data_IF_310776652316
#
_entry.id   IF_310776652316
#
_cell.length_a   1.000
_cell.length_b   1.000
_cell.length_c   1.000
_cell.angle_alpha   90.00
_cell.angle_beta   90.00
_cell.angle_gamma   90.00
#
_symmetry.space_group_name_H-M   'P 1'
#
loop_
_entity.id
_entity.type
_entity.pdbx_description
1 polymer ?
2 non-polymer ?
3 non-polymer ?
4 water ?
#
# COMPACT_ATOMS: atom_id res chain seq x y z
N UNK A 12 -27.40 0.18 -20.01
CA UNK A 12 -27.06 0.99 -21.18
C UNK A 12 -25.88 1.91 -20.87
N UNK A 13 -26.00 2.70 -19.81
CA UNK A 13 -24.94 3.64 -19.42
C UNK A 13 -23.62 2.92 -19.16
N UNK A 14 -23.66 1.85 -18.38
CA UNK A 14 -22.43 1.15 -18.05
C UNK A 14 -21.69 0.65 -19.30
N UNK A 15 -22.41 0.03 -20.24
CA UNK A 15 -21.80 -0.43 -21.50
C UNK A 15 -21.18 0.73 -22.26
N UNK A 16 -21.88 1.87 -22.29
CA UNK A 16 -21.35 3.06 -22.95
C UNK A 16 -20.05 3.53 -22.32
N UNK A 17 -20.01 3.54 -20.99
CA UNK A 17 -18.80 3.97 -20.29
C UNK A 17 -17.64 3.02 -20.57
N UNK A 18 -17.92 1.71 -20.52
CA UNK A 18 -16.89 0.71 -20.75
C UNK A 18 -16.35 0.76 -22.18
N UNK A 19 -17.23 0.95 -23.14
CA UNK A 19 -16.78 1.08 -24.53
C UNK A 19 -15.90 2.30 -24.70
N UNK A 20 -16.26 3.42 -24.06
CA UNK A 20 -15.48 4.64 -24.19
C UNK A 20 -14.10 4.42 -23.61
N UNK A 21 -14.06 3.78 -22.44
CA UNK A 21 -12.80 3.52 -21.74
C UNK A 21 -11.95 2.46 -22.43
N UNK A 22 -12.56 1.73 -23.34
CA UNK A 22 -11.82 0.75 -24.13
C UNK A 22 -11.07 1.43 -25.28
N UNK A 23 -11.37 2.70 -25.55
CA UNK A 23 -10.68 3.44 -26.61
C UNK A 23 -9.22 3.55 -26.25
N UNK A 24 -8.36 3.39 -27.26
CA UNK A 24 -6.92 3.43 -27.05
C UNK A 24 -6.30 4.64 -27.71
N UNK A 25 -5.55 5.42 -26.94
CA UNK A 25 -4.75 6.52 -27.50
C UNK A 25 -5.57 7.48 -28.36
N UNK A 26 -6.74 7.84 -27.86
CA UNK A 26 -7.58 8.85 -28.48
C UNK A 26 -8.58 9.26 -27.42
N UNK A 27 -9.28 10.36 -27.67
CA UNK A 27 -10.42 10.75 -26.86
C UNK A 27 -10.08 10.81 -25.36
N UNK A 28 -8.95 11.47 -25.07
CA UNK A 28 -8.49 11.54 -23.67
C UNK A 28 -9.51 12.22 -22.76
N UNK A 29 -10.05 13.36 -23.17
CA UNK A 29 -11.00 14.04 -22.30
C UNK A 29 -12.31 13.27 -22.14
N UNK A 30 -12.77 12.63 -23.22
CA UNK A 30 -13.98 11.82 -23.16
C UNK A 30 -13.79 10.62 -22.24
N UNK A 31 -12.58 10.07 -22.23
CA UNK A 31 -12.28 8.97 -21.33
C UNK A 31 -12.18 9.45 -19.88
N UNK A 32 -11.67 10.65 -19.63
CA UNK A 32 -11.71 11.19 -18.28
C UNK A 32 -13.15 11.38 -17.83
N UNK A 33 -14.02 11.86 -18.71
CA UNK A 33 -15.43 11.97 -18.37
C UNK A 33 -15.98 10.58 -18.01
N UNK A 34 -15.66 9.55 -18.82
CA UNK A 34 -16.16 8.22 -18.52
C UNK A 34 -15.67 7.72 -17.14
N UNK A 35 -14.40 7.99 -16.81
CA UNK A 35 -13.88 7.65 -15.49
C UNK A 35 -14.62 8.41 -14.38
N UNK A 36 -14.89 9.70 -14.61
CA UNK A 36 -15.64 10.46 -13.63
C UNK A 36 -17.10 10.01 -13.52
N UNK A 37 -17.68 9.51 -14.61
CA UNK A 37 -19.01 8.91 -14.53
C UNK A 37 -18.99 7.63 -13.69
N UNK A 38 -17.92 6.82 -13.82
CA UNK A 38 -17.76 5.66 -12.94
C UNK A 38 -17.61 6.12 -11.48
N UNK A 39 -16.85 7.18 -11.26
CA UNK A 39 -16.73 7.73 -9.91
C UNK A 39 -18.08 8.20 -9.37
N UNK A 40 -18.84 8.88 -10.21
CA UNK A 40 -20.17 9.34 -9.86
C UNK A 40 -21.08 8.18 -9.44
N UNK A 41 -21.10 7.11 -10.25
CA UNK A 41 -21.93 5.95 -9.93
C UNK A 41 -21.51 5.35 -8.57
N UNK A 42 -20.21 5.37 -8.30
CA UNK A 42 -19.70 4.83 -7.07
C UNK A 42 -20.17 5.69 -5.86
N UNK A 43 -20.14 7.01 -6.02
CA UNK A 43 -20.62 7.92 -4.97
C UNK A 43 -22.13 7.86 -4.76
N UNK A 44 -22.85 7.45 -5.81
CA UNK A 44 -24.30 7.22 -5.77
C UNK A 44 -24.62 5.84 -5.18
N UNK A 45 -23.58 5.07 -4.84
CA UNK A 45 -23.64 3.65 -4.42
C UNK A 45 -23.90 2.70 -5.61
N UNK A 46 -25.01 2.92 -6.31
CA UNK A 46 -25.34 2.14 -7.50
C UNK A 46 -25.20 0.63 -7.27
N UNK A 47 -25.83 0.13 -6.22
CA UNK A 47 -25.65 -1.27 -5.81
C UNK A 47 -25.95 -2.26 -6.93
N UNK A 48 -26.95 -1.97 -7.76
CA UNK A 48 -27.30 -2.88 -8.85
C UNK A 48 -26.24 -2.90 -9.96
N UNK A 49 -25.56 -1.79 -10.20
CA UNK A 49 -24.47 -1.76 -11.15
C UNK A 49 -23.40 -2.75 -10.72
N UNK A 50 -23.03 -2.74 -9.44
CA UNK A 50 -21.99 -3.65 -8.95
C UNK A 50 -22.44 -5.11 -8.96
N UNK A 51 -23.70 -5.36 -8.66
CA UNK A 51 -24.24 -6.71 -8.73
C UNK A 51 -24.04 -7.33 -10.12
N UNK A 52 -24.13 -6.52 -11.18
CA UNK A 52 -24.04 -7.04 -12.54
C UNK A 52 -22.65 -6.90 -13.17
N UNK A 53 -21.92 -5.86 -12.78
CA UNK A 53 -20.76 -5.43 -13.55
C UNK A 53 -19.46 -5.25 -12.79
N UNK A 54 -19.40 -5.63 -11.52
CA UNK A 54 -18.19 -5.36 -10.73
C UNK A 54 -16.91 -5.88 -11.42
N UNK A 55 -16.91 -7.14 -11.82
CA UNK A 55 -15.73 -7.72 -12.45
C UNK A 55 -15.32 -6.94 -13.71
N UNK A 56 -16.30 -6.70 -14.59
CA UNK A 56 -16.01 -6.02 -15.85
C UNK A 56 -15.40 -4.64 -15.58
N UNK A 57 -15.98 -3.89 -14.64
CA UNK A 57 -15.50 -2.55 -14.36
C UNK A 57 -14.11 -2.61 -13.73
N UNK A 58 -13.94 -3.45 -12.71
CA UNK A 58 -12.66 -3.50 -12.00
C UNK A 58 -11.54 -3.90 -12.96
N UNK A 59 -11.76 -4.93 -13.76
CA UNK A 59 -10.69 -5.40 -14.64
C UNK A 59 -10.34 -4.36 -15.71
N UNK A 60 -11.32 -3.62 -16.21
CA UNK A 60 -11.02 -2.56 -17.16
C UNK A 60 -10.26 -1.43 -16.48
N UNK A 61 -10.68 -1.08 -15.27
CA UNK A 61 -9.98 -0.04 -14.52
C UNK A 61 -8.51 -0.40 -14.28
N UNK A 62 -8.26 -1.65 -13.90
CA UNK A 62 -6.89 -2.09 -13.65
C UNK A 62 -6.06 -2.08 -14.95
N UNK A 63 -6.66 -2.42 -16.09
CA UNK A 63 -5.97 -2.27 -17.37
C UNK A 63 -5.60 -0.81 -17.63
N UNK A 64 -6.48 0.10 -17.21
CA UNK A 64 -6.32 1.52 -17.46
C UNK A 64 -5.13 2.10 -16.69
N UNK A 65 -4.70 1.40 -15.64
CA UNK A 65 -3.48 1.77 -14.93
C UNK A 65 -2.25 1.78 -15.81
N UNK A 66 -2.33 1.10 -16.96
CA UNK A 66 -1.21 1.05 -17.89
C UNK A 66 -1.31 2.06 -19.02
N UNK A 67 -2.31 2.94 -18.95
CA UNK A 67 -2.47 3.98 -19.96
C UNK A 67 -1.22 4.85 -20.06
N UNK A 68 -0.86 5.28 -21.27
CA UNK A 68 0.32 6.13 -21.43
C UNK A 68 0.13 7.56 -20.90
N UNK A 69 -1.12 7.98 -20.71
CA UNK A 69 -1.38 9.33 -20.21
C UNK A 69 -1.38 9.36 -18.66
N UNK A 70 -0.47 10.15 -18.06
CA UNK A 70 -0.44 10.17 -16.58
C UNK A 70 -1.72 10.68 -15.94
N UNK A 71 -2.43 11.59 -16.59
CA UNK A 71 -3.67 12.07 -15.98
C UNK A 71 -4.74 10.99 -16.00
N UNK A 72 -4.69 10.09 -16.97
CA UNK A 72 -5.60 8.94 -16.98
C UNK A 72 -5.21 7.91 -15.92
N UNK A 73 -3.91 7.62 -15.78
CA UNK A 73 -3.47 6.68 -14.72
C UNK A 73 -3.86 7.19 -13.34
N UNK A 74 -3.62 8.48 -13.08
CA UNK A 74 -3.94 9.03 -11.75
C UNK A 74 -5.43 8.98 -11.48
N UNK A 75 -6.23 9.36 -12.47
CA UNK A 75 -7.67 9.33 -12.29
C UNK A 75 -8.19 7.90 -12.08
N UNK A 76 -7.61 6.93 -12.81
CA UNK A 76 -8.05 5.56 -12.63
C UNK A 76 -7.77 5.09 -11.21
N UNK A 77 -6.64 5.50 -10.64
CA UNK A 77 -6.34 5.17 -9.25
C UNK A 77 -7.30 5.85 -8.25
N UNK A 78 -7.77 7.05 -8.58
CA UNK A 78 -8.77 7.72 -7.74
C UNK A 78 -10.10 6.97 -7.80
N UNK A 79 -10.47 6.49 -8.98
CA UNK A 79 -11.68 5.69 -9.11
C UNK A 79 -11.54 4.38 -8.34
N UNK A 80 -10.40 3.73 -8.49
CA UNK A 80 -10.12 2.50 -7.74
C UNK A 80 -10.29 2.72 -6.24
N UNK A 81 -9.72 3.82 -5.73
CA UNK A 81 -9.87 4.12 -4.32
C UNK A 81 -11.34 4.23 -3.94
N UNK A 82 -12.15 4.91 -4.75
CA UNK A 82 -13.57 5.03 -4.44
C UNK A 82 -14.29 3.68 -4.43
N UNK A 83 -13.95 2.81 -5.38
CA UNK A 83 -14.59 1.50 -5.41
C UNK A 83 -14.17 0.70 -4.17
N UNK A 84 -12.90 0.81 -3.75
CA UNK A 84 -12.44 0.15 -2.52
C UNK A 84 -13.23 0.65 -1.30
N UNK A 85 -13.49 1.96 -1.26
CA UNK A 85 -14.23 2.55 -0.15
C UNK A 85 -15.68 2.09 -0.10
N UNK A 86 -16.30 1.97 -1.27
CA UNK A 86 -17.73 1.67 -1.35
C UNK A 86 -18.08 0.20 -1.47
N UNK A 87 -17.19 -0.58 -2.07
CA UNK A 87 -17.46 -2.00 -2.33
C UNK A 87 -16.32 -2.89 -1.82
N UNK A 88 -15.85 -2.71 -0.58
CA UNK A 88 -14.68 -3.49 -0.16
C UNK A 88 -14.87 -5.00 -0.16
N UNK A 89 -16.06 -5.50 0.15
CA UNK A 89 -16.25 -6.94 0.27
C UNK A 89 -15.98 -7.67 -1.03
N UNK A 90 -16.27 -7.07 -2.17
CA UNK A 90 -16.09 -7.75 -3.46
C UNK A 90 -14.64 -7.97 -3.81
N UNK A 91 -13.73 -7.24 -3.17
CA UNK A 91 -12.31 -7.42 -3.41
C UNK A 91 -11.76 -8.69 -2.79
N UNK A 92 -12.59 -9.42 -2.05
CA UNK A 92 -12.20 -10.70 -1.44
C UNK A 92 -11.57 -11.65 -2.45
N UNK A 93 -12.05 -11.60 -3.69
CA UNK A 93 -11.56 -12.50 -4.74
C UNK A 93 -10.60 -11.82 -5.71
N UNK A 94 -10.13 -10.62 -5.35
CA UNK A 94 -9.20 -9.89 -6.20
C UNK A 94 -8.08 -9.30 -5.35
N UNK A 95 -7.76 -9.95 -4.23
CA UNK A 95 -6.88 -9.31 -3.26
C UNK A 95 -5.47 -9.14 -3.77
N UNK A 96 -4.87 -10.23 -4.22
CA UNK A 96 -3.50 -10.17 -4.70
C UNK A 96 -3.35 -9.31 -5.93
N UNK A 97 -4.29 -9.43 -6.86
CA UNK A 97 -4.29 -8.61 -8.06
C UNK A 97 -4.30 -7.11 -7.71
N UNK A 98 -5.18 -6.73 -6.79
CA UNK A 98 -5.33 -5.31 -6.47
C UNK A 98 -4.11 -4.79 -5.72
N UNK A 99 -3.57 -5.60 -4.80
CA UNK A 99 -2.35 -5.22 -4.09
C UNK A 99 -1.21 -5.04 -5.08
N UNK A 100 -1.02 -6.02 -5.95
CA UNK A 100 0.10 -5.98 -6.88
C UNK A 100 0.03 -4.78 -7.84
N UNK A 101 -1.16 -4.50 -8.38
CA UNK A 101 -1.29 -3.39 -9.31
C UNK A 101 -1.10 -2.05 -8.60
N UNK A 102 -1.63 -1.95 -7.38
CA UNK A 102 -1.51 -0.69 -6.64
C UNK A 102 -0.06 -0.42 -6.24
N UNK A 103 0.63 -1.44 -5.76
CA UNK A 103 2.03 -1.29 -5.42
C UNK A 103 2.87 -0.92 -6.65
N UNK A 104 2.59 -1.58 -7.78
CA UNK A 104 3.35 -1.35 -9.00
C UNK A 104 3.23 0.11 -9.46
N UNK A 105 2.06 0.72 -9.24
CA UNK A 105 1.87 2.11 -9.64
C UNK A 105 2.77 3.08 -8.87
N UNK A 106 3.32 2.65 -7.75
CA UNK A 106 4.23 3.52 -6.98
C UNK A 106 5.56 3.80 -7.70
N UNK A 107 5.89 3.03 -8.73
CA UNK A 107 7.14 3.32 -9.45
C UNK A 107 6.97 4.29 -10.61
N UNK A 108 5.78 4.88 -10.74
CA UNK A 108 5.53 5.84 -11.83
C UNK A 108 6.45 7.07 -11.80
N UNK A 109 6.88 7.53 -13.00
CA UNK A 109 7.70 8.75 -13.09
C UNK A 109 6.95 10.04 -12.75
N UNK A 110 5.63 9.99 -12.67
CA UNK A 110 4.83 11.20 -12.45
C UNK A 110 4.29 11.22 -11.03
N UNK A 111 4.62 12.30 -10.31
CA UNK A 111 4.31 12.39 -8.88
C UNK A 111 2.83 12.28 -8.57
N UNK A 112 2.00 12.82 -9.45
CA UNK A 112 0.55 12.75 -9.26
C UNK A 112 0.04 11.31 -9.27
N UNK A 113 0.64 10.48 -10.11
CA UNK A 113 0.24 9.08 -10.18
C UNK A 113 0.65 8.37 -8.90
N UNK A 114 1.88 8.63 -8.45
CA UNK A 114 2.36 8.04 -7.21
C UNK A 114 1.47 8.43 -6.03
N UNK A 115 1.13 9.72 -5.92
CA UNK A 115 0.27 10.16 -4.83
C UNK A 115 -1.08 9.45 -4.84
N UNK A 116 -1.65 9.29 -6.04
CA UNK A 116 -2.93 8.61 -6.15
C UNK A 116 -2.79 7.12 -5.78
N UNK A 117 -1.66 6.51 -6.14
CA UNK A 117 -1.40 5.12 -5.77
C UNK A 117 -1.27 4.98 -4.25
N UNK A 118 -0.59 5.96 -3.62
CA UNK A 118 -0.47 5.97 -2.15
C UNK A 118 -1.84 6.06 -1.47
N UNK A 119 -2.72 6.88 -2.01
CA UNK A 119 -4.04 7.03 -1.41
C UNK A 119 -4.87 5.75 -1.58
N UNK A 120 -4.76 5.10 -2.74
CA UNK A 120 -5.46 3.83 -2.93
C UNK A 120 -4.90 2.78 -1.98
N UNK A 121 -3.57 2.74 -1.83
CA UNK A 121 -2.90 1.76 -0.97
C UNK A 121 -3.33 1.91 0.50
N UNK A 122 -3.54 3.16 0.94
CA UNK A 122 -3.97 3.41 2.31
C UNK A 122 -5.34 2.78 2.56
N UNK A 123 -6.24 2.91 1.60
CA UNK A 123 -7.58 2.34 1.76
C UNK A 123 -7.52 0.81 1.65
N UNK A 124 -6.75 0.32 0.69
CA UNK A 124 -6.60 -1.11 0.53
C UNK A 124 -6.14 -1.77 1.84
N UNK A 125 -5.21 -1.12 2.56
CA UNK A 125 -4.65 -1.69 3.78
C UNK A 125 -5.68 -1.90 4.88
N UNK A 126 -6.79 -1.17 4.83
CA UNK A 126 -7.78 -1.28 5.89
C UNK A 126 -8.89 -2.24 5.59
N UNK A 127 -9.00 -2.70 4.35
CA UNK A 127 -10.10 -3.61 4.03
C UNK A 127 -9.67 -5.05 3.75
N UNK A 128 -8.52 -5.20 3.12
CA UNK A 128 -8.03 -6.51 2.70
C UNK A 128 -7.90 -7.46 3.89
N UNK A 129 -8.21 -8.74 3.69
CA UNK A 129 -7.91 -9.74 4.72
C UNK A 129 -6.46 -9.61 5.16
N UNK A 130 -6.21 -9.37 6.47
CA UNK A 130 -4.84 -9.01 6.85
C UNK A 130 -3.78 -10.10 6.66
N UNK A 131 -4.06 -11.32 7.06
CA UNK A 131 -3.09 -12.39 6.91
C UNK A 131 -2.77 -12.63 5.44
N UNK A 132 -3.81 -12.62 4.61
CA UNK A 132 -3.63 -12.83 3.18
C UNK A 132 -2.78 -11.70 2.57
N UNK A 133 -3.01 -10.48 3.04
CA UNK A 133 -2.20 -9.37 2.56
C UNK A 133 -0.75 -9.50 3.02
N UNK A 134 -0.54 -9.81 4.29
CA UNK A 134 0.84 -9.98 4.78
C UNK A 134 1.59 -11.02 3.95
N UNK A 135 0.92 -12.11 3.61
CA UNK A 135 1.58 -13.20 2.91
C UNK A 135 2.04 -12.81 1.51
N UNK A 136 1.27 -12.00 0.80
CA UNK A 136 1.72 -11.57 -0.53
C UNK A 136 2.80 -10.48 -0.42
N UNK A 137 2.71 -9.65 0.62
CA UNK A 137 3.70 -8.58 0.79
C UNK A 137 5.08 -9.13 1.10
N UNK A 138 5.18 -10.27 1.79
CA UNK A 138 6.50 -10.75 2.21
C UNK A 138 7.50 -10.97 1.04
N UNK A 139 7.10 -11.73 0.01
CA UNK A 139 8.06 -11.89 -1.10
C UNK A 139 8.25 -10.61 -1.90
N UNK A 140 7.23 -9.75 -1.97
CA UNK A 140 7.38 -8.46 -2.66
C UNK A 140 8.45 -7.60 -1.95
N UNK A 141 8.36 -7.53 -0.62
CA UNK A 141 9.34 -6.78 0.14
C UNK A 141 10.76 -7.28 -0.10
N UNK A 142 10.93 -8.60 -0.26
CA UNK A 142 12.25 -9.17 -0.43
C UNK A 142 12.81 -9.05 -1.84
N UNK A 143 11.95 -8.80 -2.84
CA UNK A 143 12.37 -8.88 -4.23
C UNK A 143 12.14 -7.61 -5.08
N UNK A 144 11.16 -6.78 -4.72
CA UNK A 144 10.78 -5.69 -5.63
C UNK A 144 11.78 -4.55 -5.65
N UNK A 145 11.82 -3.85 -6.77
CA UNK A 145 12.63 -2.64 -6.89
C UNK A 145 12.12 -1.51 -6.01
N UNK A 146 13.01 -0.62 -5.61
CA UNK A 146 12.58 0.64 -5.00
C UNK A 146 11.81 1.46 -6.06
N UNK A 147 10.71 2.12 -5.66
CA UNK A 147 10.10 2.26 -4.32
C UNK A 147 8.88 1.36 -4.11
N UNK A 148 8.74 0.31 -4.92
CA UNK A 148 7.66 -0.65 -4.70
C UNK A 148 7.88 -1.37 -3.37
N UNK A 149 9.12 -1.76 -3.08
CA UNK A 149 9.41 -2.36 -1.79
C UNK A 149 9.01 -1.46 -0.60
N UNK A 150 9.32 -0.18 -0.71
CA UNK A 150 8.93 0.81 0.29
C UNK A 150 7.43 0.80 0.51
N UNK A 151 6.67 0.89 -0.57
CA UNK A 151 5.21 0.88 -0.47
C UNK A 151 4.71 -0.41 0.18
N UNK A 152 5.36 -1.53 -0.13
CA UNK A 152 4.95 -2.81 0.43
C UNK A 152 5.19 -2.86 1.94
N UNK A 153 6.33 -2.37 2.39
CA UNK A 153 6.61 -2.33 3.82
C UNK A 153 5.61 -1.45 4.55
N UNK A 154 5.31 -0.27 3.99
CA UNK A 154 4.32 0.62 4.63
C UNK A 154 2.94 -0.04 4.72
N UNK A 155 2.56 -0.77 3.67
CA UNK A 155 1.29 -1.49 3.70
C UNK A 155 1.32 -2.60 4.75
N UNK A 156 2.45 -3.30 4.83
CA UNK A 156 2.59 -4.39 5.80
C UNK A 156 2.42 -3.87 7.22
N UNK A 157 2.98 -2.69 7.50
CA UNK A 157 2.84 -2.07 8.81
C UNK A 157 1.39 -1.86 9.18
N UNK A 158 0.62 -1.32 8.24
CA UNK A 158 -0.81 -1.08 8.48
C UNK A 158 -1.61 -2.36 8.70
N UNK A 159 -1.30 -3.42 7.97
CA UNK A 159 -2.03 -4.69 8.13
C UNK A 159 -1.58 -5.45 9.38
N UNK A 160 -0.32 -5.30 9.79
CA UNK A 160 0.16 -5.90 11.03
C UNK A 160 -0.62 -5.32 12.23
N UNK A 161 -0.96 -4.05 12.13
CA UNK A 161 -1.76 -3.38 13.16
C UNK A 161 -3.16 -3.98 13.30
N UNK A 162 -3.55 -4.82 12.36
CA UNK A 162 -4.89 -5.42 12.31
C UNK A 162 -4.95 -6.92 12.67
N UNK A 163 -3.84 -7.49 13.13
CA UNK A 163 -3.85 -8.91 13.48
C UNK A 163 -3.58 -9.13 14.97
N UNK A 164 -3.94 -10.31 15.46
CA UNK A 164 -3.72 -10.64 16.86
C UNK A 164 -2.27 -11.00 17.08
N UNK A 165 -1.85 -10.99 18.34
CA UNK A 165 -0.52 -11.46 18.71
C UNK A 165 -0.27 -12.89 18.24
N UNK A 166 -1.24 -13.78 18.44
CA UNK A 166 -1.07 -15.17 18.04
C UNK A 166 -0.84 -15.30 16.53
N UNK A 167 -1.62 -14.58 15.74
CA UNK A 167 -1.45 -14.57 14.29
C UNK A 167 -0.10 -13.98 13.89
N UNK A 168 0.25 -12.85 14.50
CA UNK A 168 1.50 -12.20 14.16
C UNK A 168 2.70 -13.11 14.47
N UNK A 169 2.68 -13.78 15.63
CA UNK A 169 3.78 -14.69 15.97
C UNK A 169 3.94 -15.79 14.93
N UNK A 170 2.82 -16.32 14.43
CA UNK A 170 2.86 -17.36 13.40
C UNK A 170 3.43 -16.86 12.08
N UNK A 171 3.27 -15.56 11.79
CA UNK A 171 3.74 -14.98 10.53
C UNK A 171 5.15 -14.40 10.63
N UNK A 172 5.70 -14.29 11.84
CA UNK A 172 7.01 -13.68 11.98
C UNK A 172 8.14 -14.28 11.16
N UNK A 173 8.20 -15.62 11.06
CA UNK A 173 9.30 -16.16 10.27
C UNK A 173 9.25 -15.70 8.81
N UNK A 174 8.06 -15.42 8.30
CA UNK A 174 7.93 -14.87 6.95
C UNK A 174 8.15 -13.35 6.86
N UNK A 175 7.71 -12.63 7.89
CA UNK A 175 7.84 -11.16 7.91
C UNK A 175 9.27 -10.71 8.18
N UNK A 176 9.93 -11.36 9.14
CA UNK A 176 11.21 -10.82 9.60
C UNK A 176 12.33 -10.67 8.56
N UNK A 177 12.53 -11.68 7.68
CA UNK A 177 13.66 -11.54 6.76
C UNK A 177 13.60 -10.27 5.90
N UNK A 178 12.41 -9.92 5.42
CA UNK A 178 12.25 -8.70 4.65
C UNK A 178 12.58 -7.43 5.42
N UNK A 179 12.26 -7.41 6.71
CA UNK A 179 12.51 -6.23 7.53
C UNK A 179 13.99 -6.12 7.89
N UNK A 180 14.63 -7.25 8.18
CA UNK A 180 16.07 -7.24 8.43
C UNK A 180 16.85 -6.82 7.18
N UNK A 181 16.47 -7.39 6.03
CA UNK A 181 17.05 -6.99 4.74
C UNK A 181 16.83 -5.49 4.46
N UNK A 182 15.60 -5.02 4.67
CA UNK A 182 15.27 -3.64 4.35
C UNK A 182 15.99 -2.67 5.25
N UNK A 183 16.31 -3.08 6.47
CA UNK A 183 17.07 -2.23 7.37
C UNK A 183 18.48 -1.97 6.84
N UNK A 184 18.94 -2.81 5.90
CA UNK A 184 20.25 -2.64 5.25
C UNK A 184 20.16 -1.96 3.88
N UNK A 185 18.94 -1.55 3.49
CA UNK A 185 18.77 -0.92 2.18
C UNK A 185 19.51 0.44 2.14
N UNK A 186 19.99 0.85 0.98
CA UNK A 186 20.66 2.14 0.84
C UNK A 186 19.70 3.33 0.97
N UNK A 187 18.41 3.11 0.73
CA UNK A 187 17.42 4.19 0.85
C UNK A 187 16.98 4.38 2.30
N UNK A 188 17.18 5.58 2.84
CA UNK A 188 16.74 5.85 4.20
C UNK A 188 15.24 5.65 4.35
N UNK A 189 14.47 5.89 3.29
CA UNK A 189 13.02 5.73 3.37
C UNK A 189 12.67 4.28 3.67
N UNK A 190 13.40 3.35 3.04
CA UNK A 190 13.15 1.93 3.29
C UNK A 190 13.60 1.56 4.70
N UNK A 191 14.78 2.04 5.11
CA UNK A 191 15.24 1.73 6.46
C UNK A 191 14.25 2.24 7.52
N UNK A 192 13.80 3.49 7.35
CA UNK A 192 12.84 4.07 8.28
C UNK A 192 11.53 3.27 8.29
N UNK A 193 11.05 2.89 7.11
CA UNK A 193 9.81 2.11 7.04
C UNK A 193 9.98 0.78 7.77
N UNK A 194 11.15 0.18 7.66
CA UNK A 194 11.41 -1.06 8.39
C UNK A 194 11.45 -0.85 9.90
N UNK A 195 12.10 0.22 10.35
CA UNK A 195 12.09 0.53 11.77
C UNK A 195 10.66 0.73 12.28
N UNK A 196 9.85 1.45 11.52
CA UNK A 196 8.47 1.73 11.95
C UNK A 196 7.64 0.43 11.93
N UNK A 197 7.93 -0.47 10.98
CA UNK A 197 7.25 -1.77 10.97
C UNK A 197 7.64 -2.59 12.21
N UNK A 198 8.94 -2.60 12.54
CA UNK A 198 9.40 -3.30 13.75
C UNK A 198 8.79 -2.72 15.03
N UNK A 199 8.63 -1.40 15.07
CA UNK A 199 7.95 -0.77 16.22
C UNK A 199 6.51 -1.29 16.31
N UNK A 200 5.82 -1.39 15.18
CA UNK A 200 4.46 -1.92 15.16
C UNK A 200 4.39 -3.38 15.60
N UNK A 201 5.35 -4.19 15.15
CA UNK A 201 5.43 -5.57 15.59
C UNK A 201 5.64 -5.64 17.11
N UNK A 202 6.57 -4.83 17.62
CA UNK A 202 6.84 -4.80 19.04
C UNK A 202 5.61 -4.38 19.84
N UNK A 203 4.83 -3.46 19.27
CA UNK A 203 3.61 -3.00 19.94
C UNK A 203 2.65 -4.16 20.23
N UNK A 204 2.70 -5.18 19.38
CA UNK A 204 1.79 -6.30 19.49
C UNK A 204 2.41 -7.44 20.31
N UNK A 205 3.67 -7.77 20.05
CA UNK A 205 4.21 -8.95 20.71
C UNK A 205 5.19 -8.66 21.85
N UNK A 206 5.56 -7.40 22.01
CA UNK A 206 6.42 -6.99 23.10
C UNK A 206 7.81 -7.63 23.02
N UNK A 207 8.39 -7.94 24.17
CA UNK A 207 9.76 -8.45 24.19
C UNK A 207 9.94 -9.86 23.59
N UNK A 208 8.84 -10.45 23.11
CA UNK A 208 8.91 -11.67 22.31
C UNK A 208 9.54 -11.41 20.93
N UNK A 209 9.76 -10.14 20.61
CA UNK A 209 10.41 -9.80 19.36
C UNK A 209 11.91 -10.08 19.46
N UNK A 210 12.44 -10.06 20.67
CA UNK A 210 13.89 -10.12 20.90
C UNK A 210 14.69 -11.15 20.09
N UNK A 211 14.29 -12.44 20.13
CA UNK A 211 15.12 -13.43 19.43
C UNK A 211 15.14 -13.26 17.91
N UNK A 212 14.18 -12.52 17.35
CA UNK A 212 14.13 -12.30 15.91
C UNK A 212 15.09 -11.20 15.44
N UNK A 213 15.73 -10.53 16.40
CA UNK A 213 16.53 -9.35 16.10
C UNK A 213 18.02 -9.61 16.25
N UNK A 214 18.43 -10.87 16.34
CA UNK A 214 19.82 -11.20 16.59
C UNK A 214 20.77 -10.74 15.48
N UNK A 215 20.25 -10.56 14.27
CA UNK A 215 21.07 -10.16 13.13
C UNK A 215 21.33 -8.66 13.08
N UNK A 216 20.61 -7.90 13.91
CA UNK A 216 20.80 -6.45 13.90
C UNK A 216 22.10 -6.06 14.59
N UNK A 217 22.83 -5.14 13.97
CA UNK A 217 24.02 -4.56 14.57
C UNK A 217 23.66 -3.67 15.76
N UNK A 218 24.66 -3.32 16.55
CA UNK A 218 24.47 -2.51 17.73
C UNK A 218 23.83 -1.17 17.43
N UNK A 219 24.30 -0.51 16.38
CA UNK A 219 23.74 0.80 16.02
C UNK A 219 22.27 0.67 15.60
N UNK A 220 21.95 -0.40 14.86
CA UNK A 220 20.58 -0.57 14.43
C UNK A 220 19.63 -0.94 15.58
N UNK A 221 20.16 -1.67 16.57
CA UNK A 221 19.38 -1.95 17.77
C UNK A 221 19.13 -0.68 18.59
N UNK A 222 20.17 0.15 18.72
CA UNK A 222 20.00 1.42 19.45
C UNK A 222 18.94 2.31 18.80
N UNK A 223 18.98 2.42 17.48
CA UNK A 223 18.02 3.25 16.77
C UNK A 223 16.59 2.69 16.90
N UNK A 224 16.44 1.37 16.77
CA UNK A 224 15.14 0.75 16.95
C UNK A 224 14.63 1.00 18.36
N UNK A 225 15.49 0.80 19.35
CA UNK A 225 15.09 1.07 20.75
C UNK A 225 14.61 2.50 20.97
N UNK A 226 15.25 3.46 20.32
CA UNK A 226 14.87 4.86 20.43
C UNK A 226 13.43 5.05 19.95
N UNK A 227 13.10 4.45 18.81
CA UNK A 227 11.75 4.62 18.26
C UNK A 227 10.69 3.83 19.02
N UNK A 228 11.06 2.67 19.56
CA UNK A 228 10.15 1.95 20.45
C UNK A 228 9.81 2.82 21.67
N UNK A 229 10.83 3.44 22.27
CA UNK A 229 10.61 4.27 23.45
C UNK A 229 9.72 5.46 23.12
N UNK A 230 9.95 6.07 21.96
CA UNK A 230 9.10 7.17 21.50
C UNK A 230 7.63 6.76 21.36
N UNK A 231 7.39 5.58 20.79
CA UNK A 231 6.01 5.11 20.63
C UNK A 231 5.35 4.89 21.98
N UNK A 232 6.14 4.49 22.96
CA UNK A 232 5.63 4.24 24.31
C UNK A 232 5.38 5.52 25.12
N UNK A 233 6.19 6.55 24.90
CA UNK A 233 6.15 7.75 25.73
C UNK A 233 5.47 8.92 25.04
N UNK A 234 5.51 8.94 23.72
CA UNK A 234 4.96 10.03 22.96
C UNK A 234 5.98 11.13 22.73
N UNK A 243 1.93 18.03 6.11
CA UNK A 243 3.12 17.66 5.34
C UNK A 243 4.37 17.93 6.15
N UNK A 244 4.32 18.96 6.98
CA UNK A 244 5.44 19.36 7.81
C UNK A 244 5.91 18.30 8.78
N UNK A 245 4.98 17.70 9.50
CA UNK A 245 5.34 16.67 10.47
C UNK A 245 6.05 15.49 9.82
N UNK A 246 5.54 15.04 8.68
CA UNK A 246 6.13 13.91 7.96
C UNK A 246 7.56 14.21 7.50
N UNK A 247 7.75 15.35 6.85
CA UNK A 247 9.06 15.73 6.32
C UNK A 247 10.04 15.91 7.46
N UNK A 248 9.57 16.57 8.53
CA UNK A 248 10.36 16.70 9.74
C UNK A 248 10.79 15.34 10.28
N UNK A 249 9.86 14.40 10.36
CA UNK A 249 10.12 13.06 10.87
C UNK A 249 11.16 12.32 10.03
N UNK A 250 11.04 12.47 8.72
CA UNK A 250 11.97 11.81 7.79
C UNK A 250 13.39 12.34 7.98
N UNK A 251 13.57 13.65 8.10
CA UNK A 251 14.91 14.20 8.29
C UNK A 251 15.46 13.85 9.66
N UNK A 252 14.60 13.91 10.67
CA UNK A 252 15.00 13.58 12.04
C UNK A 252 15.53 12.14 12.10
N UNK A 253 14.86 11.24 11.38
CA UNK A 253 15.29 9.84 11.33
C UNK A 253 16.72 9.77 10.78
N UNK A 254 17.02 10.53 9.73
CA UNK A 254 18.35 10.47 9.16
C UNK A 254 19.41 10.96 10.14
N UNK A 255 19.11 12.02 10.86
CA UNK A 255 20.06 12.55 11.83
C UNK A 255 20.26 11.61 13.02
N UNK A 256 19.17 11.08 13.54
CA UNK A 256 19.26 10.10 14.64
C UNK A 256 20.00 8.84 14.21
N UNK A 257 19.73 8.39 13.00
CA UNK A 257 20.44 7.21 12.48
C UNK A 257 21.95 7.50 12.39
N UNK A 258 22.29 8.67 11.87
CA UNK A 258 23.68 9.09 11.80
C UNK A 258 24.34 9.00 13.17
N UNK A 259 23.65 9.52 14.17
CA UNK A 259 24.18 9.54 15.52
C UNK A 259 24.33 8.13 16.08
N UNK A 260 23.45 7.22 15.70
CA UNK A 260 23.49 5.86 16.22
C UNK A 260 24.77 5.11 15.80
N UNK A 261 25.39 5.56 14.71
CA UNK A 261 26.49 4.82 14.10
C UNK A 261 27.87 5.32 14.51
N UNK A 262 27.87 6.38 15.31
CA UNK A 262 29.13 7.03 15.70
C UNK A 262 29.80 6.25 16.84
X LIG B 1 -20.87 -7.22 -1.50
X LIG C 1 3.64 -6.01 -6.98
X LIG C 1 3.72 -4.75 -7.61
X LIG C 1 4.01 -7.14 -7.91
X LIG C 1 5.13 -7.86 -7.40
X LIG C 1 6.36 -7.55 -8.06
X LIG C 1 6.88 -6.23 -7.60
X LIG C 1 7.86 -5.69 -8.48
#
# INVERSE_FOLDING_TARGET
>A
GPGSEFSLDHSDLVAELLKELSNHNERVEERKIALYELMKLTQEESFSVWDEHFKTILLLLLETLGDKEPTIRALALKVLREILRHQPARFKNYAELTVMKTLEAHKDPHKEVVRSAEEAASVLATSISPEQCIKVLCPIIQTADYPINLAAIKMQTKVIERVSKETLNLLLPEIMPGLIQGYDNSESSVRKACVFCLVAVHAVIGDELKPHLSQLTGSKMKLLNLYIKRAQTGSGSLVPRGSGSKHFEDLEFQQLEHESRLDE
>B hetero
1 CL CL
>C hetero
1 PEG C1 O1 C2 O2 C3 C4 O4
#
